data_IF_042625161781
#
_entry.id   IF_042625161781
#
_cell.length_a   1.000
_cell.length_b   1.000
_cell.length_c   1.000
_cell.angle_alpha   90.00
_cell.angle_beta   90.00
_cell.angle_gamma   90.00
#
_symmetry.space_group_name_H-M   'P 1'
#
loop_
_entity.id
_entity.type
_entity.pdbx_description
1 polymer ?
#
# COMPACT_ATOMS: atom_id res chain seq x y z
N UNK A 1 3.98 -4.71 14.66
CA UNK A 1 4.02 -3.60 14.29
C UNK A 1 3.14 -2.87 13.58
N UNK A 2 3.07 -2.02 14.14
CA UNK A 2 1.82 -1.06 13.44
C UNK A 2 1.67 0.39 12.86
N UNK A 3 2.19 -0.03 11.71
CA UNK A 3 2.46 1.03 10.27
C UNK A 3 1.09 1.76 10.28
N UNK A 4 1.26 3.15 10.72
CA UNK A 4 -0.35 3.90 10.32
C UNK A 4 0.25 5.40 9.72
N UNK A 5 0.74 4.62 8.02
CA UNK A 5 0.92 5.59 7.29
C UNK A 5 -0.42 6.48 6.55
N UNK A 6 -1.28 6.58 7.39
CA UNK A 6 -2.35 7.54 7.04
C UNK A 6 -2.02 9.01 7.69
N UNK A 7 -1.56 9.27 8.30
CA UNK A 7 -1.33 10.68 9.42
C UNK A 7 -0.09 11.51 8.63
N UNK A 8 0.63 11.02 7.68
CA UNK A 8 1.67 11.62 7.30
C UNK A 8 2.86 11.03 6.76
N UNK A 9 3.30 11.09 5.18
CA UNK A 9 4.73 10.54 4.51
C UNK A 9 5.40 11.69 4.06
N UNK A 10 6.11 12.22 4.91
CA UNK A 10 7.79 12.69 3.87
C UNK A 10 8.64 12.26 3.68
N UNK A 11 9.49 13.31 2.76
CA UNK A 11 11.08 12.73 2.78
C UNK A 11 12.10 13.15 4.11
N UNK A 12 13.58 13.80 4.32
CA UNK A 12 14.07 14.59 5.30
C UNK A 12 14.24 15.43 4.37
N UNK A 13 13.96 16.13 3.25
CA UNK A 13 14.31 17.07 2.51
C UNK A 13 13.17 17.83 3.01
N UNK A 14 11.65 17.41 2.68
CA UNK A 14 10.34 18.55 2.87
C UNK A 14 10.72 18.38 4.68
N UNK A 15 10.64 17.58 5.87
CA UNK A 15 10.59 17.47 6.89
C UNK A 15 11.59 18.54 7.56
N UNK A 16 12.92 18.41 6.80
CA UNK A 16 13.75 19.81 7.17
C UNK A 16 13.63 21.77 7.29
N UNK A 17 13.12 21.36 5.62
CA UNK A 17 12.33 22.51 5.48
C UNK A 17 11.36 22.92 6.26
N UNK A 18 10.20 21.99 6.94
CA UNK A 18 8.90 22.88 7.51
C UNK A 18 9.63 22.24 9.16
N UNK A 19 9.76 21.56 9.52
CA UNK A 19 9.78 21.57 11.00
C UNK A 19 11.61 22.38 11.19
N UNK A 20 12.82 22.39 11.06
CA UNK A 20 13.20 22.73 10.91
C UNK A 20 14.75 23.58 9.75
N UNK A 21 13.74 24.37 9.29
CA UNK A 21 14.35 25.55 8.05
C UNK A 21 16.10 26.11 8.36
N UNK A 22 15.96 26.53 9.85
CA UNK A 22 17.55 26.78 9.73
C UNK A 22 18.44 26.19 10.17
N UNK A 23 18.00 24.55 10.71
CA UNK A 23 18.85 23.65 11.35
C UNK A 23 19.74 23.25 10.17
N UNK A 24 20.75 22.73 10.83
CA UNK A 24 21.49 21.27 9.25
C UNK A 24 20.94 20.47 9.23
N UNK A 25 21.20 19.92 7.86
CA UNK A 25 20.57 18.80 7.67
C UNK A 25 20.93 17.10 8.31
N UNK A 26 22.05 17.21 9.44
CA UNK A 26 22.57 16.74 10.13
C UNK A 26 21.74 16.17 11.28
N UNK A 27 21.65 17.47 12.21
CA UNK A 27 20.56 17.65 13.34
C UNK A 27 19.43 17.42 13.25
N UNK A 28 18.67 17.63 11.65
CA UNK A 28 17.53 16.95 11.39
C UNK A 28 17.56 15.72 11.47
N UNK A 29 18.50 14.99 10.85
CA UNK A 29 18.55 13.60 11.18
C UNK A 29 18.59 12.67 12.62
N UNK A 30 19.30 13.75 13.41
CA UNK A 30 19.40 12.91 14.63
C UNK A 30 18.05 13.75 15.42
N UNK A 31 17.18 14.60 15.29
CA UNK A 31 16.42 14.47 15.74
C UNK A 31 15.28 13.62 15.36
N UNK A 32 15.37 13.14 14.01
CA UNK A 32 14.32 12.05 13.52
C UNK A 32 14.68 10.74 14.14
N UNK A 33 16.09 10.06 14.50
CA UNK A 33 16.57 8.83 14.80
C UNK A 33 15.96 8.72 16.32
N UNK A 34 15.73 10.18 17.23
CA UNK A 34 15.28 10.42 18.44
C UNK A 34 13.65 10.26 18.25
N UNK A 35 12.73 10.67 17.29
CA UNK A 35 11.68 10.61 16.83
C UNK A 35 11.01 8.72 16.82
N UNK A 36 12.27 8.16 15.64
CA UNK A 36 12.18 6.89 15.46
C UNK A 36 12.13 6.23 16.79
N UNK A 37 13.12 6.23 17.83
CA UNK A 37 13.67 5.79 19.02
C UNK A 37 12.35 5.60 20.06
N UNK A 38 11.86 6.98 20.02
CA UNK A 38 10.28 7.07 20.70
C UNK A 38 9.34 6.58 20.12
N UNK A 39 9.18 5.79 19.13
CA UNK A 39 8.02 5.05 18.79
C UNK A 39 6.76 6.15 17.91
N UNK A 40 7.62 7.58 17.74
CA UNK A 40 6.35 8.47 17.44
C UNK A 40 6.63 8.91 15.59
N UNK A 41 7.84 8.19 14.75
CA UNK A 41 8.01 8.04 13.57
C UNK A 41 8.53 6.80 13.27
N UNK A 42 8.04 6.51 11.75
CA UNK A 42 8.99 5.02 11.30
C UNK A 42 9.83 5.71 10.09
N UNK A 43 10.49 4.99 9.69
CA UNK A 43 11.68 5.25 8.05
C UNK A 43 11.24 3.67 7.48
N UNK A 44 11.34 4.33 6.31
CA UNK A 44 11.07 3.30 4.92
C UNK A 44 11.64 3.37 3.71
N UNK A 45 12.32 2.75 3.19
CA UNK A 45 12.49 2.72 1.77
C UNK A 45 11.67 2.62 0.63
N UNK A 46 11.46 3.74 0.04
CA UNK A 46 10.77 3.25 -1.09
C UNK A 46 10.75 3.61 -2.75
N UNK A 47 10.62 3.18 -3.72
CA UNK A 47 10.69 3.29 -4.70
C UNK A 47 10.17 4.21 -5.58
N UNK A 48 10.09 5.48 -5.82
CA UNK A 48 9.23 6.34 -6.76
C UNK A 48 9.44 6.26 -8.42
N UNK A 49 8.94 6.89 -9.26
CA UNK A 49 9.08 6.89 -10.26
C UNK A 49 10.08 8.24 -10.71
N UNK A 50 11.72 7.84 -10.90
CA UNK A 50 12.88 8.44 -11.28
C UNK A 50 13.45 8.89 -9.62
N UNK A 51 13.00 8.19 -8.73
CA UNK A 51 14.43 7.72 -7.37
C UNK A 51 14.01 6.52 -6.92
N UNK A 52 15.41 5.59 -6.85
CA UNK A 52 15.07 4.04 -6.14
C UNK A 52 15.59 4.32 -4.60
N UNK A 53 15.55 3.31 -4.06
CA UNK A 53 15.44 4.00 -2.25
C UNK A 53 15.37 4.79 -1.21
N UNK A 54 14.80 5.72 -1.85
CA UNK A 54 14.12 7.03 -1.86
C UNK A 54 13.42 6.72 -0.07
N UNK A 55 14.36 7.18 0.90
CA UNK A 55 14.12 7.20 2.78
C UNK A 55 12.56 8.42 2.91
N UNK A 56 11.38 7.44 3.69
CA UNK A 56 11.21 8.48 3.71
C UNK A 56 10.06 8.25 5.10
N UNK A 57 9.75 9.00 5.87
CA UNK A 57 9.33 9.10 7.42
C UNK A 57 7.63 8.73 7.32
N UNK A 58 7.06 7.94 7.89
CA UNK A 58 5.35 7.92 8.68
C UNK A 58 5.43 8.39 9.37
N UNK A 59 3.93 8.98 10.18
CA UNK A 59 3.98 8.98 12.01
C UNK A 59 3.48 7.66 12.14
N UNK A 60 3.30 7.26 13.44
CA UNK A 60 2.97 5.84 14.03
C UNK A 60 1.74 5.98 14.88
N UNK A 61 0.52 5.41 15.28
CA UNK A 61 -0.92 6.17 16.14
C UNK A 61 -0.58 6.94 17.25
N UNK A 62 1.06 6.41 17.53
CA UNK A 62 1.52 7.35 19.15
C UNK A 62 1.69 8.29 18.34
N UNK A 63 2.64 8.80 17.62
CA UNK A 63 3.31 9.98 17.23
C UNK A 63 2.18 10.96 16.52
N UNK A 64 1.25 10.58 16.37
CA UNK A 64 0.40 11.01 15.34
C UNK A 64 -1.08 11.83 16.25
N UNK A 65 -0.91 11.08 17.43
CA UNK A 65 -2.47 11.09 18.86
C UNK A 65 -1.45 11.89 19.74
N UNK A 66 -0.15 11.89 20.26
CA UNK A 66 0.59 11.98 21.60
C UNK A 66 1.37 12.91 21.24
N UNK A 67 1.92 13.01 20.12
CA UNK A 67 3.09 13.92 19.79
C UNK A 67 3.03 15.54 18.84
N UNK A 68 2.29 14.76 17.41
CA UNK A 68 2.28 15.60 16.57
C UNK A 68 0.72 16.56 16.46
N UNK A 69 0.57 17.81 16.53
CA UNK A 69 -0.61 18.40 16.36
C UNK A 69 -0.96 18.49 15.27
N UNK A 70 -1.89 18.92 15.11
CA UNK A 70 -2.89 18.91 13.14
C UNK A 70 -2.32 19.81 12.44
N UNK A 71 -1.49 20.32 12.93
CA UNK A 71 -0.65 21.54 11.64
C UNK A 71 0.59 20.72 11.54
N UNK A 72 1.36 20.57 11.87
CA UNK A 72 2.59 19.58 11.98
C UNK A 72 2.45 18.08 11.25
N UNK A 73 1.03 17.23 11.29
CA UNK A 73 0.56 16.35 10.74
C UNK A 73 0.28 16.90 9.35
N UNK A 74 -0.53 17.67 8.84
CA UNK A 74 -0.69 18.33 7.54
C UNK A 74 0.83 18.25 6.71
N UNK A 75 1.81 18.96 7.62
CA UNK A 75 3.68 19.27 6.71
C UNK A 75 3.80 17.85 6.84
N UNK A 76 3.72 16.76 7.25
CA UNK A 76 3.86 15.52 6.69
C UNK A 76 3.20 14.78 5.91
N UNK A 77 2.42 15.30 5.30
CA UNK A 77 1.63 15.12 4.35
C UNK A 77 2.07 15.90 2.88
N UNK A 78 1.75 16.96 2.81
CA UNK A 78 2.08 17.92 1.85
C UNK A 78 3.47 17.83 1.44
N UNK A 79 3.54 17.52 -0.21
CA UNK A 79 5.16 18.25 -1.27
C UNK A 79 5.65 16.67 -1.34
N UNK A 80 5.22 15.31 -1.21
CA UNK A 80 6.05 14.35 -1.45
C UNK A 80 5.76 14.21 -3.58
N UNK A 81 5.93 15.08 -4.45
CA UNK A 81 5.81 14.44 -5.82
C UNK A 81 5.09 13.54 -6.60
N UNK A 82 5.07 12.36 -5.36
CA UNK A 82 4.96 10.63 -5.69
C UNK A 82 4.20 10.62 -4.26
N UNK A 83 3.33 11.29 -3.37
CA UNK A 83 2.25 10.75 -2.38
C UNK A 83 1.61 9.68 -2.49
N UNK A 84 1.12 9.29 -3.48
CA UNK A 84 -0.11 9.00 -3.57
C UNK A 84 0.89 7.20 -4.23
N UNK A 85 1.76 7.22 -5.24
CA UNK A 85 2.41 6.25 -5.35
C UNK A 85 3.56 5.68 -3.78
N UNK A 86 4.12 6.14 -2.89
CA UNK A 86 4.67 5.87 -1.88
C UNK A 86 3.52 5.65 -0.88
N UNK A 87 2.63 6.07 -0.75
CA UNK A 87 1.51 5.68 0.00
C UNK A 87 0.56 4.29 -0.21
N UNK A 88 0.67 3.98 -1.57
CA UNK A 88 0.22 2.81 -2.15
C UNK A 88 1.58 1.55 -1.48
N UNK A 89 2.50 1.75 -2.11
CA UNK A 89 3.63 1.05 -1.81
C UNK A 89 3.96 0.75 -0.51
N UNK A 90 3.59 1.47 0.82
CA UNK A 90 3.66 1.37 1.84
C UNK A 90 2.29 0.52 2.73
N UNK A 91 1.20 0.93 1.74
CA UNK A 91 0.24 0.14 2.28
C UNK A 91 0.17 -1.34 1.59
N UNK A 92 0.78 -1.35 0.75
CA UNK A 92 0.51 -2.29 -0.16
C UNK A 92 2.21 -3.30 1.14
N UNK A 93 2.71 -3.00 1.59
CA UNK A 93 3.70 -3.58 2.19
C UNK A 93 3.37 -3.84 3.78
N UNK A 94 2.29 -2.92 4.28
CA UNK A 94 1.46 -3.18 5.35
C UNK A 94 1.16 -4.54 5.04
N UNK A 95 -0.01 -5.14 4.07
CA UNK A 95 -1.11 -6.00 3.29
C UNK A 95 -0.07 -6.65 3.84
N UNK A 96 0.94 -6.68 3.01
CA UNK A 96 1.79 -8.39 3.33
C UNK A 96 2.11 -8.73 4.28
N UNK A 97 2.24 -8.19 5.03
CA UNK A 97 2.86 -7.89 6.85
C UNK A 97 1.75 -8.93 7.69
N UNK A 98 0.21 -8.38 7.22
CA UNK A 98 -0.89 -8.87 7.95
C UNK A 98 -1.24 -10.02 7.23
N UNK A 99 -1.04 -10.39 5.68
CA UNK A 99 -1.59 -11.47 5.29
C UNK A 99 -0.03 -12.24 5.71
N UNK A 100 0.98 -12.17 6.08
CA UNK A 100 1.74 -13.45 6.50
C UNK A 100 1.25 -13.46 7.97
N UNK A 101 0.90 -12.69 8.73
CA UNK A 101 0.43 -13.48 9.96
C UNK A 101 -0.89 -14.58 9.89
N UNK A 102 -1.84 -13.52 9.02
CA UNK A 102 -2.65 -14.76 8.85
C UNK A 102 -2.53 -15.82 8.08
N UNK A 103 -1.84 -15.92 7.23
CA UNK A 103 -1.35 -17.62 6.79
C UNK A 103 -0.59 -18.19 7.49
N UNK A 104 0.20 -17.45 8.57
CA UNK A 104 0.63 -18.33 9.42
C UNK A 104 0.04 -19.04 10.58
N UNK A 105 -1.04 -18.47 10.95
CA UNK A 105 -2.40 -19.01 11.76
C UNK A 105 -3.33 -20.08 11.12
N UNK A 106 -2.84 -20.23 9.42
CA UNK A 106 -3.72 -21.18 8.90
C UNK A 106 -2.71 -22.64 8.12
N UNK A 107 -1.19 -22.32 8.73
CA UNK A 107 -0.35 -23.17 8.21
C UNK A 107 -0.16 -22.69 7.04
N UNK A 108 0.28 -21.74 6.59
CA UNK A 108 0.10 -21.19 4.77
C UNK A 108 1.74 -20.44 5.02
N UNK A 109 2.63 -20.49 3.51
CA UNK A 109 3.58 -20.00 3.75
C UNK A 109 3.75 -18.42 2.40
N UNK A 110 4.04 -17.85 2.50
CA UNK A 110 4.13 -16.44 1.63
C UNK A 110 5.63 -16.90 1.40
N UNK A 111 5.32 -17.18 0.06
CA UNK A 111 7.30 -17.76 -0.81
C UNK A 111 7.43 -16.29 -1.87
N UNK A 112 6.51 -15.38 -2.16
CA UNK A 112 7.02 -14.68 -3.65
C UNK A 112 5.82 -13.49 -3.30
N UNK A 113 6.53 -12.09 -3.58
CA UNK A 113 5.39 -10.61 -3.49
C UNK A 113 5.99 -10.39 -4.59
N UNK A 114 5.33 -9.94 -5.69
CA UNK A 114 5.30 -8.61 -6.88
C UNK A 114 4.68 -7.57 -6.58
N UNK A 115 5.30 -6.25 -6.40
CA UNK A 115 4.65 -5.01 -6.73
C UNK A 115 3.77 -4.75 -7.98
N UNK A 116 3.26 -3.61 -7.41
CA UNK A 116 2.42 -3.08 -8.35
C UNK A 116 3.50 -2.54 -10.29
N UNK A 117 4.76 -1.88 -9.65
CA UNK A 117 5.40 -1.49 -10.82
C UNK A 117 6.04 -2.57 -11.45
N UNK A 118 6.49 -4.09 -10.65
CA UNK A 118 6.83 -5.44 -11.35
C UNK A 118 5.73 -5.82 -12.11
N UNK A 119 4.95 -6.18 -11.99
CA UNK A 119 3.50 -6.51 -12.72
C UNK A 119 2.51 -5.80 -13.48
N UNK A 120 3.41 -4.31 -13.83
CA UNK A 120 2.92 -3.29 -14.59
C UNK A 120 4.50 -3.16 -16.09
N UNK A 121 5.40 -3.50 -15.38
CA UNK A 121 6.83 -3.92 -16.01
C UNK A 121 6.21 -5.65 -17.51
N UNK A 122 6.03 -6.00 -16.18
CA UNK A 122 5.68 -7.51 -16.95
C UNK A 122 4.12 -7.58 -17.82
N UNK A 123 3.40 -6.71 -17.52
CA UNK A 123 2.37 -6.65 -18.53
C UNK A 123 2.54 -5.73 -19.73
N UNK A 124 3.29 -4.81 -19.60
CA UNK A 124 4.36 -4.18 -20.68
C UNK A 124 4.83 -5.39 -21.87
N UNK A 125 5.70 -6.29 -20.76
CA UNK A 125 6.56 -7.06 -21.86
C UNK A 125 5.66 -7.91 -22.76
N UNK A 126 4.55 -8.10 -22.14
CA UNK A 126 3.43 -9.22 -22.53
C UNK A 126 2.74 -8.85 -23.37
N UNK A 127 2.48 -7.14 -23.46
CA UNK A 127 2.19 -5.96 -24.81
C UNK A 127 3.01 -6.35 -26.19
N UNK A 128 1.81 -6.87 -26.80
CA UNK A 128 2.68 -7.18 -28.33
C UNK A 128 3.01 -5.82 -28.97
N UNK A 129 4.09 -6.01 -29.48
CA UNK A 129 4.39 -4.67 -30.94
C UNK A 129 3.21 -4.18 -31.43
N UNK A 130 2.48 -3.26 -31.36
CA UNK A 130 1.29 -2.76 -32.13
C UNK A 130 -0.13 -2.45 -31.48
N UNK A 131 -0.39 -3.21 -30.13
CA UNK A 131 -1.68 -2.97 -29.59
C UNK A 131 -1.66 -1.74 -28.61
N UNK A 132 -2.65 -0.59 -29.11
CA UNK A 132 -2.90 0.07 -28.60
C UNK A 132 -3.98 -0.09 -27.61
N UNK A 133 -3.56 -1.10 -26.63
CA UNK A 133 -4.80 -1.16 -25.25
C UNK A 133 -4.26 -0.19 -24.38
N UNK A 134 -4.95 1.09 -24.62
CA UNK A 134 -4.93 1.94 -23.59
C UNK A 134 -5.96 1.26 -22.06
N UNK A 135 -6.27 0.52 -22.28
CA UNK A 135 -6.99 -0.09 -21.15
C UNK A 135 -6.38 -1.34 -20.38
N UNK A 136 -4.78 -1.52 -20.83
CA UNK A 136 -5.05 -3.08 -20.09
C UNK A 136 -3.82 -2.93 -18.74
N UNK A 137 -3.22 -1.71 -18.68
CA UNK A 137 -2.57 -1.27 -17.76
C UNK A 137 -3.63 -0.64 -16.16
N UNK A 138 -5.42 -0.49 -16.29
CA UNK A 138 -5.92 -0.48 -15.80
C UNK A 138 -6.57 -1.88 -14.88
N UNK A 139 -6.09 -3.02 -15.17
CA UNK A 139 -6.65 -4.34 -15.01
C UNK A 139 -5.17 -4.75 -13.92
N UNK A 140 -3.90 -4.10 -13.78
CA UNK A 140 -2.83 -4.65 -12.89
C UNK A 140 -3.15 -4.52 -11.47
N UNK A 141 -3.37 -5.44 -10.89
CA UNK A 141 -2.97 -5.46 -9.40
C UNK A 141 -1.94 -4.64 -8.60
N UNK A 142 -2.42 -4.10 -7.25
CA UNK A 142 -1.90 -2.97 -7.04
C UNK A 142 -0.54 -4.36 -6.25
N UNK A 143 -0.62 -5.58 -5.92
CA UNK A 143 0.22 -6.53 -5.85
C UNK A 143 -0.24 -7.79 -6.32
N UNK A 144 0.55 -9.15 -5.80
CA UNK A 144 0.77 -10.35 -6.10
C UNK A 144 1.09 -10.98 -5.27
N UNK A 145 1.01 -12.15 -4.35
CA UNK A 145 1.22 -12.80 -4.08
C UNK A 145 1.30 -14.39 -4.17
N UNK A 146 2.45 -14.83 -4.03
CA UNK A 146 2.34 -16.19 -4.25
C UNK A 146 2.96 -17.40 -2.57
N UNK A 147 1.01 -17.76 -2.67
CA UNK A 147 1.16 -18.45 -1.40
C UNK A 147 1.25 -19.58 -1.86
N UNK A 148 2.18 -20.82 -0.77
CA UNK A 148 2.14 -22.15 -0.71
C UNK A 148 1.34 -23.00 0.60
N UNK A 149 0.98 -24.65 0.58
CA UNK A 149 0.56 -24.75 1.67
C UNK A 149 1.45 -26.24 2.16
N UNK A 150 2.31 -25.65 2.87
CA UNK A 150 3.35 -27.02 2.92
C UNK A 150 3.54 -27.95 3.14
N UNK A 151 2.14 -28.43 3.23
CA UNK A 151 1.58 -29.71 3.86
C UNK A 151 0.89 -30.65 2.29
N UNK A 152 0.49 -29.85 1.90
CA UNK A 152 0.12 -30.55 0.17
C UNK A 152 1.25 -30.34 -0.91
N UNK A 153 2.23 -28.78 -1.20
CA UNK A 153 2.86 -28.41 -1.77
C UNK A 153 2.16 -27.32 -2.54
N UNK A 154 0.65 -27.35 -2.51
CA UNK A 154 0.08 -26.71 -3.49
C UNK A 154 0.46 -24.92 -3.37
N UNK A 155 0.76 -24.61 -4.70
CA UNK A 155 0.48 -22.90 -4.81
C UNK A 155 -0.37 -22.25 -5.29
N UNK A 156 -0.74 -20.84 -4.58
CA UNK A 156 -1.90 -20.19 -5.04
C UNK A 156 -1.42 -18.99 -4.98
N UNK A 157 -1.86 -18.17 -6.32
CA UNK A 157 -1.80 -17.39 -6.68
C UNK A 157 -3.12 -15.94 -6.05
N UNK A 158 -2.56 -14.74 -5.49
CA UNK A 158 -3.70 -13.98 -4.98
C UNK A 158 -2.87 -12.92 -5.42
N UNK A 159 -3.57 -12.28 -6.05
CA UNK A 159 -4.23 -10.47 -6.23
C UNK A 159 -4.22 -9.64 -5.14
N UNK A 160 -3.66 -8.21 -5.39
CA UNK A 160 -3.72 -7.71 -3.92
C UNK A 160 -4.21 -6.51 -4.46
N UNK A 161 -5.81 -5.75 -3.60
CA UNK A 161 -5.76 -4.22 -4.44
C UNK A 161 -5.83 -3.60 -3.36
N UNK A 162 -5.55 -2.58 -3.21
CA UNK A 162 -5.24 -1.73 -2.08
C UNK A 162 -6.32 -0.23 -2.48
N UNK A 163 -7.16 -0.43 -1.53
CA UNK A 163 -8.33 0.98 -1.52
C UNK A 163 -7.33 2.31 -1.91
N UNK A 164 -7.90 2.71 -2.87
CA UNK A 164 -7.43 4.12 -3.47
C UNK A 164 -8.83 5.27 -3.26
N UNK A 165 -8.73 6.13 -4.46
CA UNK A 165 -9.70 7.05 -4.51
C UNK A 165 -10.58 6.36 -5.43
N UNK A 166 -11.65 5.25 -5.57
CA UNK A 166 -12.47 4.76 -6.02
C UNK A 166 -13.75 4.71 -5.58
N UNK A 167 -14.37 5.36 -6.63
CA UNK A 167 -15.97 5.10 -5.98
C UNK A 167 -16.92 5.64 -6.86
N UNK A 168 -17.70 5.05 -6.59
CA UNK A 168 -19.38 5.45 -7.35
C UNK A 168 -19.11 4.08 -8.62
N UNK A 169 -19.12 4.37 -9.81
CA UNK A 169 -19.00 3.69 -10.98
C UNK A 169 -17.44 3.37 -11.10
N UNK A 170 -16.45 3.89 -10.78
CA UNK A 170 -14.99 3.29 -10.92
C UNK A 170 -14.71 2.25 -9.77
N UNK A 171 -15.39 2.31 -8.51
CA UNK A 171 -15.30 1.39 -8.01
C UNK A 171 -15.66 0.12 -8.55
N UNK A 172 -17.27 0.11 -8.79
CA UNK A 172 -17.69 -1.12 -9.41
C UNK A 172 -17.47 -1.79 -10.46
N UNK A 173 -16.81 -0.53 -11.55
CA UNK A 173 -16.06 -0.98 -12.75
C UNK A 173 -14.89 -1.93 -12.14
N UNK A 174 -14.26 -1.79 -11.51
CA UNK A 174 -12.94 -2.33 -11.14
C UNK A 174 -13.15 -3.78 -10.19
N UNK A 175 -14.13 -3.76 -9.53
CA UNK A 175 -14.67 -4.77 -8.87
C UNK A 175 -15.44 -5.97 -9.77
N UNK A 176 -16.44 -5.54 -10.59
CA UNK A 176 -16.92 -6.47 -11.66
C UNK A 176 -15.93 -6.57 -12.55
N UNK A 177 -15.10 -5.59 -12.88
CA UNK A 177 -13.39 -6.64 -13.82
C UNK A 177 -13.00 -7.91 -13.05
N UNK A 178 -12.83 -7.60 -11.97
CA UNK A 178 -12.14 -8.68 -11.01
C UNK A 178 -12.36 -9.85 -10.77
N UNK A 179 -13.69 -9.60 -10.89
CA UNK A 179 -15.05 -10.70 -10.83
C UNK A 179 -14.84 -11.55 -12.51
N UNK A 180 -14.89 -10.80 -13.22
CA UNK A 180 -14.28 -11.88 -14.63
C UNK A 180 -13.49 -11.83 -15.10
N UNK A 181 -12.03 -11.86 -14.21
CA UNK A 181 -10.61 -11.91 -14.46
C UNK A 181 -10.46 -14.22 -14.01
N UNK A 182 -11.43 -13.76 -12.80
CA UNK A 182 -11.78 -15.04 -11.87
C UNK A 182 -10.59 -15.37 -11.06
N UNK A 183 -9.80 -14.36 -10.84
CA UNK A 183 -9.10 -13.95 -10.00
C UNK A 183 -9.07 -13.67 -8.77
N UNK A 184 -8.72 -14.77 -7.68
CA UNK A 184 -8.73 -14.76 -6.55
C UNK A 184 -7.99 -13.20 -5.80
N UNK A 185 -8.07 -12.64 -5.23
CA UNK A 185 -8.06 -11.11 -4.43
C UNK A 185 -8.20 -10.72 -3.33
N UNK A 186 -7.85 -10.23 -2.82
CA UNK A 186 -7.60 -9.67 -1.47
C UNK A 186 -7.61 -7.92 -1.48
N UNK A 187 -8.71 -7.69 -1.18
CA UNK A 187 -9.05 -5.58 -1.59
C UNK A 187 -9.25 -5.81 0.56
N UNK A 188 -7.58 -4.61 0.09
CA UNK A 188 -7.55 -3.83 1.49
C UNK A 188 -8.15 -2.88 1.14
N UNK A 189 -8.56 -2.22 2.87
CA UNK A 189 -9.66 -0.71 2.84
C UNK A 189 -9.32 -0.81 4.57
N UNK A 190 -10.20 0.70 5.06
CA UNK A 190 -10.04 0.98 6.01
C UNK A 190 -11.29 0.62 6.69
N UNK A 191 -11.51 0.26 8.42
CA UNK A 191 -12.76 -0.09 8.64
C UNK A 191 -14.37 1.11 8.06
N UNK A 192 -13.99 1.93 7.83
CA UNK A 192 -15.20 3.36 7.47
C UNK A 192 -15.76 2.52 5.82
N UNK A 193 -14.85 1.66 5.14
CA UNK A 193 -15.06 1.98 4.00
C UNK A 193 -15.09 0.57 3.47
N UNK A 194 -14.89 -0.53 4.62
CA UNK A 194 -15.22 -1.93 4.70
C UNK A 194 -16.61 -2.24 3.82
N UNK A 195 -17.44 -1.41 4.92
CA UNK A 195 -18.86 -2.01 4.97
C UNK A 195 -19.50 -1.77 3.21
N UNK A 196 -18.89 -0.69 2.48
CA UNK A 196 -19.05 0.06 1.25
C UNK A 196 -18.46 -1.13 0.08
N UNK A 197 -17.23 -1.68 0.05
CA UNK A 197 -16.88 -2.39 -0.36
C UNK A 197 -17.41 -3.54 -0.56
N UNK A 198 -17.76 -4.64 0.68
CA UNK A 198 -18.65 -5.65 0.96
C UNK A 198 -20.02 -5.85 0.50
N UNK A 199 -20.32 -4.41 -0.05
CA UNK A 199 -21.78 -4.32 -0.85
C UNK A 199 -21.71 -4.57 -2.03
N UNK A 200 -20.83 -3.40 -2.48
CA UNK A 200 -20.66 -3.85 -3.94
C UNK A 200 -19.84 -5.29 -4.34
N UNK A 201 -19.01 -5.40 -3.70
CA UNK A 201 -18.66 -7.12 -4.19
C UNK A 201 -19.92 -8.02 -3.96
N UNK A 202 -20.96 -8.02 -3.28
CA UNK A 202 -22.11 -8.73 -3.20
C UNK A 202 -22.77 -8.47 -4.52
N UNK A 203 -22.86 -7.26 -4.65
CA UNK A 203 -23.81 -7.08 -5.65
C UNK A 203 -23.07 -7.38 -7.13
N UNK A 204 -21.87 -7.30 -7.63
CA UNK A 204 -21.16 -8.32 -8.25
C UNK A 204 -20.85 -9.89 -8.05
N UNK A 205 -21.62 -10.46 -7.36
CA UNK A 205 -21.63 -11.79 -7.42
C UNK A 205 -20.22 -12.60 -6.72
N UNK A 206 -19.19 -11.30 -6.38
CA UNK A 206 -17.95 -11.72 -6.31
C UNK A 206 -17.40 -12.07 -5.25
N UNK A 207 -18.17 -12.62 -4.14
CA UNK A 207 -17.49 -12.85 -2.67
C UNK A 207 -16.83 -14.15 -2.60
N UNK A 208 -16.87 -15.02 -3.55
CA UNK A 208 -15.65 -16.43 -3.44
C UNK A 208 -14.57 -16.19 -4.10
N UNK A 209 -14.65 -14.94 -4.71
CA UNK A 209 -13.35 -14.14 -5.62
C UNK A 209 -12.73 -13.48 -5.06
N UNK A 210 -13.35 -12.47 -3.91
CA UNK A 210 -13.13 -11.08 -3.53
C UNK A 210 -13.00 -11.43 -2.07
N UNK A 211 -11.60 -11.17 -1.29
CA UNK A 211 -11.88 -11.55 0.35
C UNK A 211 -11.18 -9.78 0.66
N UNK A 212 -12.29 -9.33 1.89
CA UNK A 212 -11.84 -8.03 2.63
C UNK A 212 -11.15 -8.35 3.58
N UNK A 213 -9.90 -7.77 3.08
CA UNK A 213 -8.55 -7.40 4.62
C UNK A 213 -8.99 -5.72 5.37
N UNK A 214 -9.45 -5.48 6.56
CA UNK A 214 -9.54 -4.50 7.24
C UNK A 214 -8.16 -4.34 7.66
N UNK A 215 -7.59 -2.79 7.85
CA UNK A 215 -6.07 -2.36 8.16
C UNK A 215 -7.10 -1.52 8.90
N UNK A 216 -6.22 -1.24 10.24
CA UNK A 216 -6.82 -0.58 11.31
C UNK A 216 -5.65 0.30 12.19
#
# INVERSE_FOLDING_TARGET
MRLLGTDGVSNLETIHEKFWPQEKPRTCRERLAQLEKAGWLESHFVDTRGKKNQLVFTLTAQGAKQHFNQVERKFMITKLPAYNEVHQQLMAQRSRFILEEQLKGRGLELIGWNNERKLRSEARLQQHPGSRAWGALGGVADAQAVIVNPATGETNLLNIEVDGAYYGKVLREKIARIASAGNSTIWVTTPDRATRISNEVGLAGAGDLIEIMVIS
#
